data_IF_963367382802
#
_entry.id   IF_963367382802
#
_cell.length_a   1.000
_cell.length_b   1.000
_cell.length_c   1.000
_cell.angle_alpha   90.00
_cell.angle_beta   90.00
_cell.angle_gamma   90.00
#
_symmetry.space_group_name_H-M   'P 1'
#
loop_
_entity.id
_entity.type
_entity.pdbx_description
1 polymer ?
#
# COMPACT_ATOMS: atom_id res chain seq x y z
N UNK A 1 5.42 11.35 -27.11
CA UNK A 1 4.91 9.22 -26.51
C UNK A 1 4.26 8.67 -27.04
N UNK A 2 3.07 9.79 -27.79
CA UNK A 2 1.90 8.75 -28.65
C UNK A 2 2.39 7.98 -30.19
N UNK A 3 3.86 8.64 -30.45
CA UNK A 3 4.25 8.78 -31.98
C UNK A 3 5.63 7.61 -32.03
N UNK A 4 5.71 7.14 -30.86
CA UNK A 4 6.72 5.98 -31.02
C UNK A 4 6.59 4.47 -30.90
N UNK A 5 4.78 4.32 -30.16
CA UNK A 5 4.90 2.99 -30.18
C UNK A 5 4.19 2.58 -31.54
N UNK A 6 3.64 3.21 -32.35
CA UNK A 6 2.70 2.86 -34.11
C UNK A 6 3.69 2.17 -34.62
N UNK A 7 4.61 1.53 -34.67
CA UNK A 7 5.40 1.09 -35.67
C UNK A 7 6.17 -0.38 -35.78
N UNK A 8 5.36 -1.02 -33.91
CA UNK A 8 6.82 -1.78 -33.78
C UNK A 8 5.89 -3.40 -33.14
N UNK A 9 6.05 -3.70 -34.24
CA UNK A 9 4.91 -5.33 -33.59
C UNK A 9 5.22 -6.12 -32.36
N UNK A 10 4.62 -6.43 -31.64
CA UNK A 10 4.99 -7.61 -29.98
C UNK A 10 6.27 -8.58 -30.17
N UNK A 11 7.16 -8.49 -31.35
CA UNK A 11 8.18 -9.27 -31.06
C UNK A 11 9.38 -8.59 -31.24
N UNK A 12 9.42 -7.39 -31.06
CA UNK A 12 10.29 -6.42 -30.91
C UNK A 12 10.11 -5.83 -29.58
N UNK A 13 9.37 -5.79 -28.53
CA UNK A 13 9.42 -5.69 -26.63
C UNK A 13 10.10 -6.74 -26.19
N UNK A 14 10.72 -8.16 -27.03
CA UNK A 14 11.57 -8.92 -26.03
C UNK A 14 12.81 -8.75 -26.95
N UNK A 15 13.36 -7.77 -27.43
CA UNK A 15 14.47 -7.93 -28.01
C UNK A 15 14.93 -6.15 -27.27
N UNK A 16 14.34 -5.56 -26.43
CA UNK A 16 15.40 -4.32 -26.08
C UNK A 16 16.16 -4.77 -25.34
N UNK A 17 17.09 -4.51 -26.00
CA UNK A 17 18.57 -4.48 -25.53
C UNK A 17 18.86 -3.80 -24.16
N UNK A 18 19.13 -4.14 -23.07
CA UNK A 18 19.19 -3.63 -21.37
C UNK A 18 19.65 -2.04 -21.73
N UNK A 19 18.93 -0.85 -21.58
CA UNK A 19 19.50 0.60 -21.86
C UNK A 19 20.68 0.84 -21.24
N UNK A 20 21.18 1.13 -22.28
CA UNK A 20 23.13 1.61 -21.85
C UNK A 20 23.04 2.93 -20.73
N UNK A 21 23.71 2.63 -20.14
CA UNK A 21 24.06 3.52 -18.73
C UNK A 21 23.93 5.11 -19.16
N UNK A 22 24.42 5.64 -20.54
CA UNK A 22 24.19 6.98 -21.22
C UNK A 22 22.32 7.08 -21.28
N UNK A 23 21.59 6.35 -21.37
CA UNK A 23 19.91 6.41 -21.28
C UNK A 23 19.60 6.35 -20.06
N UNK A 24 20.28 5.52 -19.42
CA UNK A 24 20.06 5.80 -17.60
C UNK A 24 20.01 7.05 -16.99
N UNK A 25 21.16 7.45 -17.21
CA UNK A 25 21.53 8.85 -16.95
C UNK A 25 20.83 9.59 -17.44
N UNK A 26 20.03 9.73 -18.46
CA UNK A 26 19.09 10.80 -19.47
C UNK A 26 17.68 10.61 -18.57
N UNK A 27 18.02 9.53 -17.90
CA UNK A 27 16.16 9.62 -17.15
C UNK A 27 16.36 10.02 -15.28
N UNK A 28 17.38 10.10 -15.11
CA UNK A 28 17.62 10.92 -13.74
C UNK A 28 17.27 12.08 -13.73
N UNK A 29 17.40 13.02 -14.47
CA UNK A 29 16.67 14.16 -14.19
C UNK A 29 15.38 14.50 -14.20
N UNK A 30 14.11 13.08 -14.57
CA UNK A 30 12.97 13.38 -14.81
C UNK A 30 12.30 12.76 -13.32
N UNK A 31 13.06 11.60 -12.94
CA UNK A 31 12.82 10.94 -11.78
C UNK A 31 13.17 11.52 -10.61
N UNK A 32 14.67 12.48 -10.54
CA UNK A 32 14.84 13.00 -9.26
C UNK A 32 13.34 13.97 -8.28
N UNK A 33 13.13 14.34 -9.35
CA UNK A 33 12.03 15.66 -8.49
C UNK A 33 11.34 14.23 -7.71
N UNK A 34 10.55 13.35 -8.35
CA UNK A 34 10.00 12.49 -7.38
C UNK A 34 10.12 12.24 -6.56
N UNK A 35 11.43 11.64 -6.62
CA UNK A 35 12.68 10.89 -5.08
C UNK A 35 12.91 12.14 -4.29
N UNK A 36 13.33 13.27 -4.51
CA UNK A 36 13.15 14.29 -3.71
C UNK A 36 12.34 14.56 -2.89
N UNK A 37 10.94 14.50 -3.17
CA UNK A 37 9.10 14.20 -2.32
C UNK A 37 9.46 13.43 -1.60
N UNK A 38 9.79 12.06 -1.86
CA UNK A 38 9.69 10.90 -1.06
C UNK A 38 10.81 11.03 0.01
N UNK A 39 11.58 11.12 -0.50
CA UNK A 39 12.80 11.54 0.68
C UNK A 39 12.60 12.74 1.95
N UNK A 40 12.27 13.77 1.02
CA UNK A 40 11.66 15.21 1.73
C UNK A 40 10.48 14.59 2.48
N UNK A 41 9.91 14.01 2.54
CA UNK A 41 8.43 13.13 3.06
C UNK A 41 9.15 12.42 4.55
N UNK A 42 10.21 11.08 4.27
CA UNK A 42 10.75 10.24 5.04
C UNK A 42 11.16 11.41 5.78
N UNK A 43 12.29 12.26 5.34
CA UNK A 43 13.11 13.12 6.03
C UNK A 43 12.76 13.82 7.75
N UNK A 44 11.13 14.15 7.06
CA UNK A 44 10.35 15.36 7.81
C UNK A 44 9.46 14.10 8.44
N UNK A 45 9.11 12.89 8.37
CA UNK A 45 8.41 11.84 9.50
C UNK A 45 9.83 11.16 10.52
N UNK A 46 10.71 10.58 9.78
CA UNK A 46 11.64 10.14 10.71
C UNK A 46 12.52 10.86 11.82
N UNK A 47 12.89 12.58 10.97
CA UNK A 47 13.56 12.99 11.41
C UNK A 47 12.31 13.93 12.74
N UNK A 48 11.27 13.87 13.21
CA UNK A 48 10.14 13.86 14.42
C UNK A 48 10.31 15.90 14.18
N UNK A 49 10.23 15.79 12.68
CA UNK A 49 9.96 17.26 12.20
C UNK A 49 8.42 17.81 12.60
N UNK A 50 7.41 16.21 11.94
CA UNK A 50 5.88 16.54 11.67
C UNK A 50 5.58 15.39 11.89
N UNK A 51 4.29 15.42 12.44
CA UNK A 51 3.72 14.22 12.60
C UNK A 51 3.12 13.45 10.98
N UNK A 52 2.43 12.45 10.90
CA UNK A 52 2.16 12.27 9.45
C UNK A 52 0.97 13.17 8.90
N UNK A 53 0.38 13.74 9.52
CA UNK A 53 -0.75 14.54 8.96
C UNK A 53 -0.01 15.57 8.41
N UNK A 54 0.72 16.05 9.39
CA UNK A 54 1.57 17.23 8.55
C UNK A 54 2.52 16.86 7.67
N UNK A 55 3.47 16.14 7.33
CA UNK A 55 4.20 15.83 6.55
C UNK A 55 3.51 14.96 5.35
N UNK A 56 2.17 14.87 5.63
CA UNK A 56 1.02 15.03 4.39
C UNK A 56 1.18 16.26 3.48
N UNK A 57 0.45 17.26 3.96
CA UNK A 57 0.63 18.18 4.06
C UNK A 57 1.58 19.12 3.49
N UNK A 58 3.00 18.75 3.65
CA UNK A 58 4.36 19.18 2.96
C UNK A 58 4.20 18.56 1.68
N UNK A 59 4.27 17.14 1.96
CA UNK A 59 4.38 16.03 0.77
C UNK A 59 3.17 17.01 -0.48
N UNK A 60 2.22 17.39 -0.28
CA UNK A 60 0.95 18.01 -1.24
C UNK A 60 1.92 19.40 -1.21
N UNK A 61 2.20 19.93 -0.59
CA UNK A 61 2.99 21.26 -1.46
C UNK A 61 4.29 20.73 -2.03
N UNK A 62 5.11 20.27 -1.50
CA UNK A 62 5.76 19.88 -2.64
C UNK A 62 5.49 19.18 -4.14
N UNK A 63 4.45 18.21 -4.30
CA UNK A 63 3.95 18.35 -5.53
C UNK A 63 3.28 19.12 -5.95
N UNK A 64 2.90 20.08 -5.25
CA UNK A 64 2.24 20.86 -5.83
C UNK A 64 3.48 22.01 -6.79
N UNK A 65 4.66 22.39 -5.79
CA UNK A 65 5.53 23.07 -6.76
C UNK A 65 6.28 22.22 -7.32
N UNK A 66 6.24 21.19 -7.52
CA UNK A 66 6.62 20.27 -8.43
C UNK A 66 5.84 20.76 -9.84
N UNK A 67 4.69 20.75 -9.30
CA UNK A 67 3.82 20.42 -11.02
C UNK A 67 4.41 21.96 -11.67
N UNK A 68 4.14 22.94 -10.75
CA UNK A 68 4.86 24.50 -11.05
C UNK A 68 5.67 24.29 -11.71
N UNK A 69 7.00 23.95 -11.12
CA UNK A 69 8.44 24.61 -11.77
C UNK A 69 8.92 23.52 -12.32
N UNK A 70 8.47 22.20 -12.25
CA UNK A 70 8.90 21.28 -13.32
C UNK A 70 8.05 20.67 -14.65
N UNK A 71 6.71 20.39 -14.44
CA UNK A 71 5.41 20.52 -15.12
C UNK A 71 5.38 21.84 -16.19
N UNK A 72 5.27 22.85 -15.10
CA UNK A 72 4.99 24.26 -15.93
C UNK A 72 3.82 24.23 -16.22
N UNK A 73 2.74 23.48 -15.54
CA UNK A 73 1.01 23.52 -15.21
C UNK A 73 0.75 25.11 -14.55
N UNK A 74 0.38 25.79 -15.44
CA UNK A 74 0.14 27.09 -14.56
C UNK A 74 -1.55 27.28 -14.71
N UNK A 75 -2.18 26.49 -15.66
CA UNK A 75 -3.22 27.16 -15.41
C UNK A 75 -4.11 26.72 -14.72
N UNK A 76 -5.19 27.98 -14.42
CA UNK A 76 -5.97 27.63 -12.77
C UNK A 76 -6.62 26.74 -12.83
N UNK A 77 -7.83 26.45 -14.53
CA UNK A 77 -8.23 25.13 -14.43
C UNK A 77 -7.64 23.95 -14.60
N UNK A 78 -6.44 23.66 -14.87
CA UNK A 78 -6.32 22.01 -14.82
C UNK A 78 -5.75 21.91 -13.10
N UNK A 79 -5.12 23.29 -12.62
CA UNK A 79 -5.04 23.09 -11.42
C UNK A 79 -6.30 21.84 -10.68
N UNK A 80 -7.31 23.13 -10.72
CA UNK A 80 -9.02 22.73 -10.19
C UNK A 80 -9.25 21.33 -10.97
N UNK A 81 -9.15 20.91 -11.64
CA UNK A 81 -9.43 19.44 -12.15
C UNK A 81 -8.73 18.65 -11.39
N UNK A 82 -7.33 18.72 -11.36
CA UNK A 82 -6.60 17.71 -10.62
C UNK A 82 -7.29 18.04 -8.73
N UNK A 83 -7.32 19.02 -8.21
CA UNK A 83 -7.49 19.20 -6.92
C UNK A 83 -8.89 18.27 -6.95
N UNK A 84 -9.68 18.46 -7.76
CA UNK A 84 -11.07 18.30 -7.57
C UNK A 84 -10.85 16.71 -7.70
N UNK A 85 -10.44 15.79 -8.81
CA UNK A 85 -10.22 14.55 -8.28
C UNK A 85 -9.54 13.89 -7.64
N UNK A 86 -8.22 14.63 -6.71
CA UNK A 86 -8.41 14.36 -5.69
C UNK A 86 -9.22 14.13 -4.37
N UNK A 87 -9.70 15.58 -4.14
CA UNK A 87 -10.54 15.77 -3.09
C UNK A 87 -11.90 15.02 -3.35
N UNK A 88 -12.31 13.72 -4.55
CA UNK A 88 -13.39 13.13 -4.89
C UNK A 88 -13.13 11.56 -3.96
N UNK A 89 -11.61 11.51 -4.40
CA UNK A 89 -11.12 10.41 -3.96
C UNK A 89 -10.66 10.32 -2.27
N UNK A 90 -10.21 11.30 -1.76
CA UNK A 90 -10.45 11.47 -0.36
C UNK A 90 -11.33 11.77 0.42
N UNK A 91 -12.71 12.81 -0.20
CA UNK A 91 -14.40 12.27 0.30
C UNK A 91 -14.78 10.96 0.37
N UNK A 92 -14.15 9.99 -0.64
CA UNK A 92 -14.78 8.48 -0.59
C UNK A 92 -14.04 7.95 0.56
N UNK A 93 -12.53 7.85 0.75
CA UNK A 93 -11.86 7.20 1.93
C UNK A 93 -12.42 7.90 3.59
N UNK A 94 -12.66 9.36 3.36
CA UNK A 94 -12.85 9.44 4.96
C UNK A 94 -14.46 9.42 4.92
N UNK A 95 -15.12 9.08 4.06
CA UNK A 95 -16.83 8.30 4.45
C UNK A 95 -16.88 6.73 4.98
N UNK A 96 -15.86 6.49 3.94
CA UNK A 96 -15.43 5.10 4.33
C UNK A 96 -14.80 4.65 6.26
N UNK A 97 -13.69 5.75 6.33
CA UNK A 97 -13.06 5.95 7.49
C UNK A 97 -14.12 6.13 8.80
N UNK A 98 -14.96 6.97 8.44
CA UNK A 98 -16.14 7.53 9.17
C UNK A 98 -17.38 6.15 9.40
N UNK A 99 -17.32 5.57 8.41
CA UNK A 99 -18.35 4.38 8.66
C UNK A 99 -18.06 3.36 8.90
N UNK A 100 -16.43 3.05 8.95
CA UNK A 100 -15.92 2.32 9.31
C UNK A 100 -15.56 2.29 10.94
N UNK A 101 -15.27 3.58 11.59
CA UNK A 101 -15.71 3.85 12.98
C UNK A 101 -17.05 3.42 13.64
N UNK A 102 -17.86 3.94 12.76
CA UNK A 102 -19.12 3.71 13.84
C UNK A 102 -19.12 2.12 13.45
N UNK A 103 -19.28 1.38 12.62
CA UNK A 103 -18.97 -0.01 13.01
C UNK A 103 -18.18 -0.74 13.85
N UNK A 104 -17.01 0.11 14.10
CA UNK A 104 -16.22 -0.50 15.10
C UNK A 104 -16.62 -0.16 16.45
N UNK A 105 -16.90 1.00 16.63
CA UNK A 105 -17.40 1.33 18.04
C UNK A 105 -18.60 0.72 18.19
N UNK A 106 -19.35 0.20 17.24
CA UNK A 106 -20.99 -0.65 17.39
C UNK A 106 -20.05 -2.13 17.86
N UNK A 107 -19.50 -2.73 17.46
CA UNK A 107 -18.71 -3.82 17.45
C UNK A 107 -17.83 -3.85 19.16
N UNK A 108 -17.52 -2.82 19.44
CA UNK A 108 -16.69 -2.81 20.44
C UNK A 108 -17.89 -2.69 21.91
N UNK A 109 -18.80 -1.88 21.81
CA UNK A 109 -19.86 -1.63 22.74
C UNK A 109 -20.93 -2.47 22.73
N UNK A 110 -21.15 -3.48 22.22
CA UNK A 110 -21.60 -5.01 22.00
C UNK A 110 -20.70 -6.15 22.17
N UNK A 111 -19.52 -5.50 22.87
CA UNK A 111 -18.42 -6.65 22.93
C UNK A 111 -18.14 -7.97 22.37
N UNK A 112 -18.79 -7.83 21.01
CA UNK A 112 -18.82 -8.77 19.96
C UNK A 112 -17.01 -9.25 19.30
N UNK A 113 -16.18 -8.03 19.69
CA UNK A 113 -14.79 -8.22 19.23
C UNK A 113 -13.76 -9.07 20.51
N UNK A 114 -14.26 -8.79 21.70
CA UNK A 114 -14.14 -9.56 23.22
C UNK A 114 -14.58 -11.00 23.09
N UNK A 115 -15.76 -11.15 22.56
CA UNK A 115 -16.47 -12.38 22.37
C UNK A 115 -15.71 -13.14 21.29
N UNK A 116 -16.01 -12.57 20.42
CA UNK A 116 -14.67 -13.61 19.25
C UNK A 116 -13.52 -14.06 19.76
N UNK A 117 -12.46 -12.46 20.17
CA UNK A 117 -11.53 -13.00 20.59
C UNK A 117 -11.37 -14.37 21.42
N UNK A 118 -12.12 -14.16 23.00
CA UNK A 118 -12.13 -15.30 23.89
C UNK A 118 -12.36 -16.83 23.38
N UNK A 119 -13.39 -16.65 22.22
CA UNK A 119 -14.21 -17.86 21.78
C UNK A 119 -12.86 -18.25 20.83
N UNK A 120 -12.01 -17.41 19.98
CA UNK A 120 -10.90 -18.16 19.25
C UNK A 120 -9.74 -18.69 20.32
N UNK A 121 -9.36 -17.93 21.41
CA UNK A 121 -8.85 -18.85 22.44
C UNK A 121 -9.25 -20.14 23.22
N UNK A 122 -10.62 -19.74 23.12
CA UNK A 122 -11.03 -21.50 23.78
C UNK A 122 -10.75 -22.55 23.18
N UNK A 123 -11.15 -22.15 21.68
CA UNK A 123 -10.35 -22.72 20.74
C UNK A 123 -9.17 -23.91 20.62
N UNK A 124 -8.59 -23.33 21.38
CA UNK A 124 -6.93 -23.32 21.41
C UNK A 124 -6.40 -23.34 19.90
N UNK A 125 -6.43 -23.03 19.14
CA UNK A 125 -5.77 -22.81 18.01
C UNK A 125 -4.28 -22.24 18.42
N UNK A 126 -3.50 -22.94 17.53
CA UNK A 126 -2.31 -22.49 17.27
C UNK A 126 -1.84 -21.32 17.06
N UNK A 127 -1.24 -20.56 17.57
CA UNK A 127 -1.21 -18.99 16.98
C UNK A 127 -0.64 -18.73 15.37
N UNK A 128 0.19 -19.44 15.04
CA UNK A 128 0.32 -19.85 13.56
C UNK A 128 -0.45 -19.92 12.62
N UNK A 129 -1.66 -21.35 13.05
CA UNK A 129 -2.75 -21.36 12.08
C UNK A 129 -3.64 -20.41 12.72
N UNK A 130 -3.99 -19.55 13.50
CA UNK A 130 -5.02 -18.05 13.38
C UNK A 130 -3.84 -17.36 12.50
N UNK A 131 -3.00 -17.00 12.86
CA UNK A 131 -2.35 -16.04 11.77
C UNK A 131 -2.59 -16.62 9.96
N UNK A 132 -2.46 -17.60 10.00
CA UNK A 132 -2.29 -18.49 8.35
C UNK A 132 -3.99 -17.73 8.06
N UNK A 133 -5.00 -18.17 8.88
CA UNK A 133 -6.41 -18.10 8.55
C UNK A 133 -6.68 -16.70 8.28
N UNK A 134 -6.25 -15.53 9.47
CA UNK A 134 -6.43 -14.31 9.53
C UNK A 134 -5.87 -14.09 7.68
N UNK A 135 -4.81 -14.33 7.15
CA UNK A 135 -4.25 -14.03 6.07
C UNK A 135 -5.17 -14.63 4.92
N UNK A 136 -5.42 -15.92 5.07
CA UNK A 136 -6.01 -15.69 3.53
C UNK A 136 -7.60 -15.31 4.05
N UNK A 137 -8.09 -14.95 5.02
CA UNK A 137 -9.51 -14.42 4.66
C UNK A 137 -8.95 -12.82 4.51
N UNK A 138 -7.77 -11.94 4.89
CA UNK A 138 -7.32 -10.53 4.25
C UNK A 138 -7.10 -10.62 2.89
N UNK A 139 -6.38 -11.77 2.33
CA UNK A 139 -5.93 -11.99 0.81
C UNK A 139 -7.41 -11.83 0.28
N UNK A 140 -8.46 -12.68 0.53
CA UNK A 140 -9.58 -13.03 0.00
C UNK A 140 -10.28 -11.70 -0.13
N UNK A 141 -10.18 -11.14 0.86
CA UNK A 141 -10.95 -9.49 1.02
C UNK A 141 -10.37 -8.83 0.00
N UNK A 142 -9.09 -8.38 0.08
CA UNK A 142 -8.22 -7.43 -0.57
C UNK A 142 -8.24 -8.01 -1.84
N UNK A 143 -8.79 -9.30 -2.80
CA UNK A 143 -9.22 -9.30 -4.11
C UNK A 143 -10.54 -8.66 -4.49
N UNK A 144 -11.23 -8.17 -3.87
CA UNK A 144 -12.61 -7.28 -4.06
C UNK A 144 -12.82 -5.60 -3.76
N UNK A 145 -11.99 -5.93 -2.35
CA UNK A 145 -12.00 -4.12 -2.05
C UNK A 145 -10.56 -3.59 -1.77
N UNK A 146 -11.09 -1.71 -1.42
CA UNK A 146 -9.60 -1.62 -1.57
C UNK A 146 -9.01 -1.56 -0.39
N UNK A 147 -7.67 -1.79 -0.56
CA UNK A 147 -6.52 -1.49 0.57
C UNK A 147 -7.22 -1.22 2.26
N UNK A 148 -7.56 0.42 2.18
CA UNK A 148 -7.71 1.13 2.66
C UNK A 148 -8.49 0.43 3.55
N UNK A 149 -10.36 0.46 2.81
CA UNK A 149 -11.47 0.05 3.27
C UNK A 149 -11.33 -1.38 4.06
N UNK A 150 -10.46 -2.34 3.58
CA UNK A 150 -10.76 -3.44 4.60
C UNK A 150 -9.31 -3.10 5.94
N UNK A 151 -8.60 -2.42 5.72
CA UNK A 151 -7.78 -2.06 6.64
C UNK A 151 -8.45 -1.83 7.56
N UNK A 152 -9.10 -0.10 7.40
CA UNK A 152 -9.91 0.05 8.22
C UNK A 152 -10.89 -0.27 8.89
N UNK A 153 -11.91 -1.25 8.06
CA UNK A 153 -12.75 -2.13 8.42
C UNK A 153 -12.54 -3.41 9.82
N UNK A 154 -11.50 -3.74 9.41
CA UNK A 154 -10.79 -5.58 9.78
C UNK A 154 -9.90 -4.98 11.17
N UNK A 155 -9.44 -3.82 11.33
CA UNK A 155 -8.33 -3.65 12.13
C UNK A 155 -8.72 -3.49 13.24
N UNK A 156 -9.77 -2.81 13.96
CA UNK A 156 -10.37 -3.14 15.35
C UNK A 156 -10.90 -4.40 15.64
N UNK A 157 -11.41 -5.11 14.86
CA UNK A 157 -11.27 -6.43 15.11
C UNK A 157 -10.19 -7.52 15.68
N UNK A 158 -9.41 -7.19 13.98
CA UNK A 158 -8.23 -7.90 14.30
C UNK A 158 -7.17 -7.27 15.21
N UNK A 159 -6.51 -6.36 15.55
CA UNK A 159 -6.01 -6.07 16.40
C UNK A 159 -5.83 -6.66 17.93
N UNK A 160 -7.17 -6.40 18.26
CA UNK A 160 -7.52 -7.68 19.85
C UNK A 160 -7.11 -8.81 19.93
N UNK A 161 -7.56 -9.40 18.68
CA UNK A 161 -7.58 -10.90 18.74
C UNK A 161 -6.01 -11.59 18.69
N UNK A 162 -5.06 -10.84 17.62
CA UNK A 162 -3.64 -10.74 17.08
C UNK A 162 -2.59 -10.22 18.21
N UNK A 163 -3.19 -9.52 19.46
CA UNK A 163 -2.34 -9.19 20.31
C UNK A 163 -2.52 -9.91 21.24
N UNK A 164 -3.60 -10.63 22.36
CA UNK A 164 -4.22 -11.38 23.03
C UNK A 164 -3.76 -12.50 22.16
N UNK A 165 -3.11 -13.14 21.38
CA UNK A 165 -2.04 -13.79 20.91
C UNK A 165 -0.68 -13.73 20.79
N UNK A 166 -0.16 -12.74 21.16
CA UNK A 166 1.00 -12.39 21.75
C UNK A 166 1.95 -11.96 20.69
N UNK A 167 1.37 -11.63 19.42
CA UNK A 167 1.70 -10.85 18.07
C UNK A 167 2.16 -9.19 18.34
N UNK A 168 3.22 -8.90 17.90
CA UNK A 168 3.47 -7.49 18.13
C UNK A 168 2.31 -6.94 16.91
N UNK A 169 1.76 -5.45 17.37
CA UNK A 169 0.75 -4.64 16.38
C UNK A 169 1.72 -4.28 15.45
N UNK A 170 2.60 -3.96 15.37
CA UNK A 170 3.49 -3.19 14.27
C UNK A 170 3.57 -3.85 12.83
N UNK A 171 4.56 -5.19 13.72
CA UNK A 171 4.42 -6.33 12.51
C UNK A 171 3.40 -6.79 11.84
N UNK A 172 2.33 -6.97 12.72
CA UNK A 172 1.24 -7.73 12.31
C UNK A 172 0.51 -6.33 10.89
N UNK A 173 0.66 -4.89 11.02
CA UNK A 173 0.42 -4.02 10.08
C UNK A 173 1.07 -4.04 9.07
N UNK A 174 2.75 -4.32 9.34
CA UNK A 174 3.10 -4.23 7.89
C UNK A 174 3.01 -6.04 7.13
N UNK A 175 2.90 -6.94 7.56
CA UNK A 175 2.28 -7.76 7.28
C UNK A 175 0.78 -7.77 6.23
N UNK A 176 0.08 -7.61 6.99
CA UNK A 176 -1.03 -7.11 6.65
C UNK A 176 -0.98 -5.91 5.42
N UNK A 177 -0.66 -5.18 5.85
CA UNK A 177 -0.37 -4.23 4.33
C UNK A 177 0.26 -5.06 3.04
N UNK A 178 1.53 -5.44 3.25
CA UNK A 178 2.24 -6.81 2.32
C UNK A 178 1.29 -7.58 1.80
N UNK A 179 -0.43 -8.07 2.59
CA UNK A 179 -1.21 -9.14 2.31
C UNK A 179 -1.97 -8.19 1.32
N UNK A 180 -2.62 -7.02 1.38
CA UNK A 180 -3.35 -6.10 1.09
C UNK A 180 -2.48 -5.89 -0.78
N UNK A 181 -1.47 -5.24 -0.82
CA UNK A 181 -0.94 -5.44 -1.98
C UNK A 181 -1.22 -6.53 -2.66
N UNK A 182 -0.59 -7.93 -2.36
CA UNK A 182 -0.91 -8.75 -3.04
C UNK A 182 -2.21 -9.02 -3.39
N UNK A 183 -3.33 -8.77 -2.93
CA UNK A 183 -4.62 -8.20 -3.14
C UNK A 183 -4.67 -7.75 -4.40
N UNK A 184 -3.97 -6.76 -4.81
CA UNK A 184 -4.31 -5.44 -5.78
C UNK A 184 -3.66 -6.03 -6.92
N UNK A 185 -2.66 -7.05 -6.87
CA UNK A 185 -2.35 -7.86 -7.92
C UNK A 185 -2.48 -8.98 -8.36
N UNK A 186 -3.61 -9.63 -7.21
CA UNK A 186 -4.29 -10.99 -7.53
C UNK A 186 -5.49 -11.03 -7.86
N UNK A 187 -6.09 -12.08 -9.14
CA UNK A 187 -7.16 -12.36 -9.46
C UNK A 187 -8.40 -12.82 -8.40
N UNK A 188 -9.69 -12.27 -8.47
CA UNK A 188 -10.25 -11.95 -9.49
C UNK A 188 -10.39 -10.60 -9.44
N UNK A 189 -10.27 -9.15 -8.98
CA UNK A 189 -10.51 -8.37 -9.60
C UNK A 189 -9.37 -7.85 -9.74
N UNK A 190 -8.02 -7.90 -8.47
CA UNK A 190 -6.56 -6.95 -9.13
C UNK A 190 -6.95 -5.47 -9.58
N UNK A 191 -7.00 -4.68 -9.02
CA UNK A 191 -7.16 -3.55 -9.16
C UNK A 191 -6.35 -2.91 -10.07
N UNK A 192 -4.87 -3.28 -9.37
CA UNK A 192 -3.48 -2.25 -10.18
C UNK A 192 -3.13 -3.49 -11.58
N UNK A 193 -3.58 -4.25 -11.51
CA UNK A 193 -3.96 -5.36 -13.18
C UNK A 193 -4.87 -4.69 -14.06
N UNK A 194 -6.00 -3.64 -13.89
CA UNK A 194 -6.95 -3.17 -14.58
C UNK A 194 -6.29 -1.47 -15.24
N UNK A 195 -5.21 -1.09 -14.13
CA UNK A 195 -4.92 0.46 -14.17
C UNK A 195 -3.87 0.10 -15.08
N UNK A 196 -3.52 -0.99 -15.03
CA UNK A 196 -2.16 -1.51 -16.26
C UNK A 196 -2.87 -1.58 -17.43
N UNK A 197 -4.31 -2.43 -17.35
CA UNK A 197 -4.36 -2.71 -18.40
C UNK A 197 -5.25 -0.95 -19.30
N UNK A 198 -5.54 -0.11 -18.70
CA UNK A 198 -5.85 1.01 -19.53
C UNK A 198 -4.84 1.90 -19.39
N UNK A 199 -3.43 1.92 -19.43
CA UNK A 199 -2.11 2.48 -19.56
C UNK A 199 -1.65 2.05 -21.33
N UNK A 200 -1.93 0.36 -21.05
CA UNK A 200 -1.42 -0.32 -22.07
C UNK A 200 -2.29 -1.33 -22.91
N UNK A 201 -3.40 -0.67 -23.54
CA UNK A 201 -4.55 -1.42 -24.15
C UNK A 201 -3.96 -2.27 -25.30
N UNK A 202 -3.20 -2.29 -25.46
CA UNK A 202 -2.32 -3.38 -26.47
C UNK A 202 -2.18 -4.81 -25.88
N UNK A 203 -1.74 -4.50 -24.65
CA UNK A 203 -0.86 -6.27 -24.07
C UNK A 203 -2.43 -6.61 -23.56
N UNK A 204 -2.69 -7.84 -23.25
CA UNK A 204 -3.46 -9.02 -22.67
C UNK A 204 -3.73 -9.05 -21.38
N UNK A 205 -4.84 -8.82 -20.44
CA UNK A 205 -4.90 -8.75 -18.96
C UNK A 205 -3.84 -9.76 -18.75
N UNK A 206 -4.09 -11.11 -19.41
CA UNK A 206 -3.46 -12.57 -18.91
C UNK A 206 -1.63 -12.11 -18.93
N UNK A 207 -1.10 -11.74 -19.98
CA UNK A 207 0.36 -11.19 -20.15
C UNK A 207 0.03 -10.21 -18.86
N UNK A 208 -0.82 -9.20 -18.17
CA UNK A 208 -0.19 -8.36 -17.49
C UNK A 208 -0.24 -9.11 -16.27
N UNK A 209 -1.21 -10.38 -16.03
CA UNK A 209 -1.26 -11.20 -15.05
C UNK A 209 0.30 -12.57 -14.73
N UNK A 210 0.40 -12.42 -15.59
CA UNK A 210 1.91 -13.23 -15.84
C UNK A 210 2.65 -12.76 -15.60
N UNK A 211 3.22 -11.47 -15.81
CA UNK A 211 4.17 -10.72 -15.56
C UNK A 211 4.14 -10.13 -13.78
N UNK A 212 2.70 -10.31 -13.26
CA UNK A 212 2.92 -9.95 -12.17
C UNK A 212 3.16 -11.23 -11.26
N UNK A 213 2.85 -12.72 -11.39
CA UNK A 213 3.10 -13.93 -10.63
C UNK A 213 4.37 -13.67 -10.09
N UNK A 214 5.77 -13.21 -10.97
CA UNK A 214 6.63 -13.36 -10.02
C UNK A 214 6.92 -12.35 -8.78
N UNK A 215 6.28 -10.78 -8.79
CA UNK A 215 6.31 -10.01 -7.60
C UNK A 215 5.32 -10.55 -6.70
N UNK A 216 3.88 -11.25 -6.90
CA UNK A 216 3.15 -12.00 -5.76
C UNK A 216 4.53 -12.96 -5.48
N UNK A 217 4.43 -13.53 -6.14
CA UNK A 217 5.54 -14.78 -5.04
C UNK A 217 6.62 -14.59 -4.28
N UNK A 218 7.28 -13.15 -4.60
CA UNK A 218 8.27 -12.78 -3.81
C UNK A 218 7.79 -11.93 -2.50
N UNK A 219 6.66 -11.31 -2.77
CA UNK A 219 5.77 -10.39 -1.54
C UNK A 219 5.27 -12.29 -0.49
N UNK A 220 5.02 -12.95 -1.11
CA UNK A 220 4.67 -14.13 -0.22
C UNK A 220 6.24 -14.67 0.78
N UNK A 221 7.19 -14.49 -0.21
CA UNK A 221 8.31 -15.02 0.46
C UNK A 221 9.03 -13.83 1.46
N UNK A 222 8.71 -12.63 1.03
CA UNK A 222 8.47 -11.47 1.97
C UNK A 222 7.80 -12.23 3.21
N UNK A 223 7.09 -11.82 3.46
CA UNK A 223 5.76 -12.34 4.77
C UNK A 223 6.46 -13.51 5.20
N UNK A 224 6.93 -14.36 4.80
CA UNK A 224 7.62 -15.94 4.97
C UNK A 224 8.84 -15.58 5.76
N UNK A 225 9.73 -14.18 5.75
CA UNK A 225 10.40 -14.07 6.06
C UNK A 225 10.66 -12.86 7.46
N UNK A 226 9.48 -12.54 7.17
CA UNK A 226 9.09 -11.52 8.19
C UNK A 226 8.09 -12.27 9.78
N UNK A 227 8.04 -13.67 9.09
CA UNK A 227 6.97 -14.37 10.02
C UNK A 227 8.87 -14.99 10.73
N UNK A 228 9.78 -15.33 9.95
CA UNK A 228 10.84 -15.96 10.57
C UNK A 228 11.37 -14.70 11.44
N UNK A 229 12.00 -13.29 10.76
CA UNK A 229 12.80 -12.57 11.26
C UNK A 229 11.31 -11.05 11.72
N UNK A 230 11.13 -11.59 12.70
CA UNK A 230 10.30 -9.77 12.98
C UNK A 230 10.96 -9.16 13.18
N UNK A 231 11.65 -9.14 14.26
CA UNK A 231 13.19 -7.56 13.91
C UNK A 231 13.30 -7.50 12.76
N UNK A 232 12.93 -7.23 11.83
CA UNK A 232 13.51 -6.36 10.47
C UNK A 232 12.65 -5.10 10.92
N UNK A 233 11.26 -5.85 11.17
CA UNK A 233 9.77 -4.50 10.87
C UNK A 233 10.58 -3.64 12.46
N UNK A 234 10.65 -3.81 13.44
CA UNK A 234 11.14 -3.21 14.39
C UNK A 234 12.23 -2.72 14.49
N UNK A 235 13.21 -3.05 14.15
CA UNK A 235 14.49 -2.56 14.32
C UNK A 235 14.72 -1.26 14.14
N UNK A 236 13.91 -0.54 13.01
CA UNK A 236 14.43 0.64 12.93
C UNK A 236 13.78 1.85 13.34
N UNK A 237 12.15 1.05 13.45
CA UNK A 237 11.60 2.55 14.76
C UNK A 237 12.27 2.11 16.32
N UNK A 238 12.18 0.97 16.60
CA UNK A 238 12.98 0.81 17.75
C UNK A 238 14.77 1.88 17.84
N UNK A 239 15.38 1.26 16.58
CA UNK A 239 16.48 2.47 16.82
C UNK A 239 16.49 3.97 16.94
N UNK A 240 15.18 4.66 15.82
CA UNK A 240 15.21 6.10 15.68
C UNK A 240 13.97 6.58 17.11
N UNK A 241 13.27 5.65 16.86
CA UNK A 241 11.84 6.63 18.20
C UNK A 241 12.06 6.18 19.60
N UNK A 242 12.96 5.16 19.85
CA UNK A 242 13.28 4.56 21.02
C UNK A 242 12.50 3.28 21.35
N UNK A 243 12.97 2.37 22.40
CA UNK A 243 12.11 1.12 23.28
C UNK A 243 10.96 1.19 23.61
N UNK A 244 10.22 2.79 23.35
CA UNK A 244 9.52 3.48 24.35
C UNK A 244 7.59 2.90 23.98
N UNK A 245 7.77 1.98 23.11
CA UNK A 245 6.48 1.41 22.22
C UNK A 245 6.45 -0.10 22.42
N UNK A 246 7.08 -0.59 23.00
CA UNK A 246 7.10 -1.79 23.71
C UNK A 246 5.69 -2.14 24.60
N UNK A 247 4.62 -2.30 23.76
CA UNK A 247 3.75 -2.51 25.04
C UNK A 247 3.59 -3.91 25.39
#
# INVERSE_FOLDING_TARGET
IRHLVRSRGLGDVYKRQPPTLKEKLEVIPRVLPFLAIVVGVLYVLYGGVATPSEASGVGAFLVFVMIAVVYKIYQPKKIWDIVKVSMKESVMIMFIIAGSYIFAFSLSTLYVTQSIAQTIVEMGLNKWLLFFYINIFLLIAGFFLPPVAVIVMTSSILLPIITQFGFDPYWFAIVFTINMEIGLITPPVGLNLYIIKGITPDVSLSEILKGSIPFMVMMVICIIILCIFPEIVTWLPDKLMGKALAY
#
